data_IF_332814577957
#
_entry.id   IF_332814577957
#
_cell.length_a   1.000
_cell.length_b   1.000
_cell.length_c   1.000
_cell.angle_alpha   90.00
_cell.angle_beta   90.00
_cell.angle_gamma   90.00
#
_symmetry.space_group_name_H-M   'P 1'
#
loop_
_entity.id
_entity.type
_entity.pdbx_description
1 polymer ?
#
# COMPACT_ATOMS: atom_id res chain seq x y z
N UNK A 1 16.01 -9.53 1.49
CA UNK A 1 14.89 -9.38 0.63
C UNK A 1 15.22 -9.18 -0.78
N UNK A 2 14.57 -8.80 -1.41
CA UNK A 2 14.41 -8.13 -2.77
C UNK A 2 13.08 -7.51 -3.20
N UNK A 3 13.29 -6.36 -3.49
CA UNK A 3 12.28 -5.35 -4.27
C UNK A 3 12.62 -5.23 -5.39
N UNK A 4 11.63 -5.41 -6.12
CA UNK A 4 11.74 -4.78 -7.75
C UNK A 4 10.57 -3.46 -8.18
N UNK A 5 11.13 -2.67 -8.62
CA UNK A 5 9.85 -1.65 -8.55
C UNK A 5 9.79 -1.68 -10.07
N UNK A 6 9.21 -1.07 -10.40
CA UNK A 6 8.77 -0.44 -11.84
C UNK A 6 9.29 0.84 -12.16
N UNK A 7 8.79 1.54 -11.34
CA UNK A 7 9.47 2.88 -11.92
C UNK A 7 11.04 3.08 -11.48
N UNK A 8 11.53 4.47 -11.95
CA UNK A 8 13.04 4.30 -11.58
C UNK A 8 13.38 5.09 -10.71
N UNK A 9 12.05 5.73 -10.00
CA UNK A 9 12.72 7.06 -8.54
C UNK A 9 11.69 7.24 -7.67
N UNK A 10 10.83 7.23 -7.88
CA UNK A 10 9.05 7.19 -6.64
C UNK A 10 9.51 6.38 -5.55
N UNK A 11 9.34 4.82 -6.35
CA UNK A 11 9.37 3.44 -5.26
C UNK A 11 10.63 3.47 -4.81
N UNK A 12 11.74 3.29 -5.81
CA UNK A 12 12.96 3.00 -5.17
C UNK A 12 13.47 3.98 -4.03
N UNK A 13 13.09 5.06 -4.22
CA UNK A 13 13.40 6.18 -3.29
C UNK A 13 12.65 5.93 -1.84
N UNK A 14 11.53 5.88 -2.14
CA UNK A 14 10.28 6.03 -0.84
C UNK A 14 10.63 4.25 -0.22
N UNK A 15 11.29 3.30 -0.94
CA UNK A 15 11.32 1.93 0.08
C UNK A 15 12.86 2.42 0.62
N UNK A 16 13.52 3.14 0.00
CA UNK A 16 15.68 3.26 0.49
C UNK A 16 15.19 3.84 1.60
N UNK A 17 14.25 4.79 1.93
CA UNK A 17 13.88 5.28 3.47
C UNK A 17 14.02 3.50 4.46
N UNK A 18 12.61 3.20 4.08
CA UNK A 18 11.91 2.03 4.80
C UNK A 18 13.72 0.78 4.97
N UNK A 19 14.01 0.83 3.92
CA UNK A 19 14.82 -0.48 4.17
C UNK A 19 16.11 0.06 4.83
N UNK A 20 16.56 1.44 5.29
CA UNK A 20 17.80 1.23 6.18
C UNK A 20 16.98 1.70 8.01
N UNK A 21 15.78 1.72 7.45
CA UNK A 21 14.97 1.66 9.45
C UNK A 21 14.44 0.17 9.39
N UNK A 22 14.49 -0.55 8.17
CA UNK A 22 14.75 -1.87 8.62
C UNK A 22 16.14 -2.61 9.09
N UNK A 23 17.29 -2.39 8.38
CA UNK A 23 18.35 -3.05 8.66
C UNK A 23 18.95 -1.82 9.80
N UNK A 24 18.51 -0.92 10.06
CA UNK A 24 19.27 -0.56 11.69
C UNK A 24 18.11 -0.66 12.39
N UNK A 25 17.09 -1.45 12.51
CA UNK A 25 15.87 -1.70 13.50
C UNK A 25 16.04 -3.40 13.33
N UNK A 26 17.51 -4.13 12.89
CA UNK A 26 17.89 -5.60 12.59
C UNK A 26 16.60 -6.23 12.39
N UNK A 27 15.94 -5.83 11.64
CA UNK A 27 14.71 -7.02 10.97
C UNK A 27 15.03 -7.68 9.83
N UNK A 28 15.86 -7.28 8.84
CA UNK A 28 16.39 -7.64 8.14
C UNK A 28 17.84 -7.30 7.82
N UNK A 29 18.80 -8.25 7.47
CA UNK A 29 19.99 -8.84 7.08
C UNK A 29 20.72 -7.72 6.14
N UNK A 30 20.15 -7.91 5.02
CA UNK A 30 20.16 -7.19 3.54
C UNK A 30 18.82 -7.04 2.75
N UNK A 31 18.56 -5.85 2.57
CA UNK A 31 17.61 -5.79 1.57
C UNK A 31 18.46 -4.73 0.10
N UNK A 32 17.89 -5.38 -1.26
CA UNK A 32 18.32 -5.18 -3.00
C UNK A 32 16.95 -4.22 -2.93
N UNK A 33 17.21 -3.16 -3.57
CA UNK A 33 15.90 -2.64 -4.41
C UNK A 33 16.49 -2.38 -5.12
N UNK A 34 15.70 -2.36 -6.75
CA UNK A 34 15.85 -2.70 -8.15
C UNK A 34 14.48 -1.97 -8.26
N UNK A 35 14.81 -0.75 -9.72
CA UNK A 35 16.32 -0.03 -10.13
C UNK A 35 17.15 0.27 -8.86
N UNK A 36 18.37 0.85 -8.91
CA UNK A 36 18.99 1.26 -7.50
C UNK A 36 18.78 2.75 -7.67
N UNK A 37 18.20 3.27 -6.36
CA UNK A 37 18.07 4.30 -6.49
C UNK A 37 18.82 5.67 -7.12
N UNK A 38 18.51 6.59 -7.62
CA UNK A 38 19.66 7.73 -8.20
C UNK A 38 20.12 8.19 -6.97
N UNK A 39 21.14 8.30 -6.87
CA UNK A 39 21.75 8.89 -5.83
C UNK A 39 22.30 10.43 -6.26
N UNK A 40 22.35 11.60 -5.78
CA UNK A 40 22.36 12.92 -6.04
C UNK A 40 24.27 12.65 -6.47
N UNK A 41 24.17 12.35 -7.56
CA UNK A 41 25.40 12.51 -7.66
C UNK A 41 25.78 14.21 -7.94
N UNK A 42 26.65 15.12 -7.23
CA UNK A 42 26.66 15.97 -6.99
C UNK A 42 26.80 16.75 -8.89
N UNK A 43 26.50 17.30 -9.43
CA UNK A 43 26.00 17.85 -10.95
C UNK A 43 27.64 18.00 -11.01
N UNK A 44 28.53 17.03 -11.76
CA UNK A 44 29.10 17.36 -12.81
C UNK A 44 28.58 17.58 -14.00
N UNK A 45 28.97 19.14 -14.38
CA UNK A 45 28.33 19.83 -16.04
C UNK A 45 28.85 18.62 -16.80
N UNK A 46 28.37 17.87 -17.42
CA UNK A 46 28.81 17.14 -18.99
C UNK A 46 27.95 18.36 -20.03
N UNK A 47 28.88 18.53 -20.68
CA UNK A 47 29.08 19.67 -21.65
C UNK A 47 28.08 18.88 -22.46
N UNK A 48 26.59 19.67 -22.99
CA UNK A 48 25.62 19.21 -24.10
C UNK A 48 27.03 19.11 -25.19
N UNK A 49 27.00 17.81 -25.79
CA UNK A 49 27.48 17.58 -26.74
C UNK A 49 26.12 18.36 -28.18
N UNK A 50 26.04 19.03 -29.37
CA UNK A 50 25.12 19.41 -29.92
C UNK A 50 24.74 18.71 -30.82
N UNK A 51 23.64 18.15 -30.94
CA UNK A 51 22.97 17.10 -32.16
C UNK A 51 23.20 15.88 -31.99
N UNK A 52 22.62 15.24 -31.56
CA UNK A 52 22.01 13.70 -31.86
C UNK A 52 21.02 13.73 -33.03
N UNK A 53 21.37 12.96 -34.13
CA UNK A 53 20.74 12.84 -34.94
C UNK A 53 19.84 11.91 -34.71
N UNK A 54 18.60 11.86 -36.02
CA UNK A 54 17.11 11.51 -35.32
C UNK A 54 17.50 9.93 -35.49
N UNK A 55 17.64 9.20 -34.54
CA UNK A 55 17.65 7.47 -34.26
C UNK A 55 16.79 6.67 -34.76
N UNK A 56 17.14 5.91 -35.89
CA UNK A 56 16.75 4.76 -36.71
C UNK A 56 15.95 4.33 -35.62
N UNK A 57 14.33 3.75 -36.03
CA UNK A 57 13.36 3.29 -35.30
C UNK A 57 14.10 2.01 -35.31
N UNK A 58 14.45 1.56 -33.39
CA UNK A 58 14.81 0.32 -33.22
C UNK A 58 13.86 -0.70 -34.11
N UNK A 59 14.60 -1.47 -34.52
CA UNK A 59 13.49 -2.86 -35.68
C UNK A 59 13.74 -3.53 -33.85
N UNK A 60 12.43 -4.42 -33.52
CA UNK A 60 12.36 -5.25 -32.69
C UNK A 60 13.36 -6.21 -33.08
N UNK A 61 14.14 -6.65 -32.20
CA UNK A 61 14.77 -8.19 -33.33
C UNK A 61 14.10 -8.94 -31.64
N UNK A 62 13.02 -10.03 -32.17
CA UNK A 62 12.45 -11.03 -31.51
C UNK A 62 14.20 -12.01 -30.74
N UNK A 63 14.33 -11.61 -29.77
CA UNK A 63 15.50 -12.26 -28.83
C UNK A 63 14.56 -13.56 -28.62
N UNK A 64 14.51 -14.82 -29.23
CA UNK A 64 14.00 -15.90 -28.97
C UNK A 64 14.01 -16.64 -28.16
N UNK A 65 13.03 -16.77 -27.12
CA UNK A 65 13.34 -17.42 -25.97
C UNK A 65 14.54 -18.87 -26.03
N UNK A 66 15.80 -18.92 -25.41
CA UNK A 66 16.30 -19.83 -25.44
C UNK A 66 16.16 -21.17 -25.09
N UNK A 67 15.83 -22.32 -25.74
CA UNK A 67 15.34 -23.60 -25.61
C UNK A 67 15.78 -23.88 -23.94
N UNK A 68 16.53 -23.85 -23.45
CA UNK A 68 16.70 -23.92 -22.43
C UNK A 68 16.37 -23.29 -21.13
N UNK A 69 15.18 -22.30 -21.80
CA UNK A 69 14.38 -21.65 -20.74
C UNK A 69 12.99 -22.23 -20.22
N UNK A 70 13.20 -22.21 -19.00
CA UNK A 70 12.51 -22.54 -17.94
C UNK A 70 10.99 -22.58 -18.77
N UNK A 71 10.03 -23.71 -18.39
CA UNK A 71 8.72 -23.60 -19.10
C UNK A 71 8.05 -23.53 -18.62
N UNK A 72 8.14 -22.69 -17.69
CA UNK A 72 7.05 -21.33 -17.15
C UNK A 72 7.26 -19.55 -17.92
N UNK A 73 8.78 -19.79 -18.09
CA UNK A 73 8.96 -18.45 -19.44
C UNK A 73 8.41 -18.66 -20.44
N UNK A 74 8.05 -19.76 -20.89
CA UNK A 74 7.63 -20.35 -22.43
C UNK A 74 6.00 -19.76 -22.18
N UNK A 75 5.52 -19.92 -20.94
CA UNK A 75 4.16 -19.64 -20.83
C UNK A 75 3.49 -18.75 -20.88
N UNK A 76 4.22 -17.51 -20.03
CA UNK A 76 3.53 -16.61 -19.45
C UNK A 76 4.92 -15.50 -20.73
N UNK A 77 4.14 -14.06 -21.23
CA UNK A 77 5.04 -13.51 -21.95
C UNK A 77 5.85 -12.14 -20.65
N UNK A 78 6.52 -13.01 -20.39
CA UNK A 78 7.72 -12.23 -19.16
C UNK A 78 8.05 -10.79 -19.66
N UNK A 79 7.90 -10.61 -20.43
CA UNK A 79 9.00 -9.08 -21.65
C UNK A 79 8.12 -8.35 -21.08
N UNK A 80 6.07 -8.57 -21.50
CA UNK A 80 5.65 -7.13 -21.14
C UNK A 80 5.69 -6.49 -19.81
N UNK A 81 5.78 -5.55 -19.91
CA UNK A 81 4.74 -4.75 -18.54
C UNK A 81 3.55 -5.29 -17.81
N UNK A 82 3.29 -5.59 -16.47
CA UNK A 82 4.26 -5.61 -15.39
C UNK A 82 4.94 -7.11 -15.30
N UNK A 83 4.61 -7.85 -16.28
CA UNK A 83 5.43 -9.46 -16.18
C UNK A 83 6.95 -9.54 -15.94
N UNK A 84 7.29 -8.80 -16.55
CA UNK A 84 9.37 -8.53 -16.12
C UNK A 84 9.42 -8.25 -14.99
N UNK A 85 9.09 -7.15 -14.35
CA UNK A 85 9.06 -7.19 -12.85
C UNK A 85 8.78 -8.02 -11.83
N UNK A 86 7.82 -8.64 -11.81
CA UNK A 86 7.51 -10.41 -11.27
C UNK A 86 8.75 -11.26 -11.76
N UNK A 87 9.03 -11.32 -13.36
CA UNK A 87 9.94 -12.10 -13.73
C UNK A 87 11.09 -12.15 -12.80
N UNK A 88 11.64 -10.75 -12.99
CA UNK A 88 13.06 -10.27 -12.21
C UNK A 88 12.89 -10.69 -10.57
N UNK A 89 11.71 -10.30 -9.96
CA UNK A 89 11.82 -10.60 -8.76
C UNK A 89 12.04 -12.44 -8.49
N UNK A 90 10.98 -12.85 -9.32
CA UNK A 90 11.23 -14.65 -9.41
C UNK A 90 13.11 -15.25 -9.67
N UNK A 91 13.56 -14.42 -10.39
CA UNK A 91 14.89 -14.39 -10.97
C UNK A 91 15.77 -14.75 -9.61
N UNK A 92 15.68 -13.70 -8.98
CA UNK A 92 16.14 -13.84 -7.81
C UNK A 92 16.19 -14.69 -6.64
N UNK A 93 15.13 -15.35 -6.76
CA UNK A 93 14.56 -16.63 -6.12
C UNK A 93 15.47 -17.81 -6.69
N UNK A 94 15.80 -18.24 -7.62
CA UNK A 94 16.50 -19.37 -8.28
C UNK A 94 17.77 -20.21 -8.00
N UNK A 95 18.32 -19.07 -7.14
CA UNK A 95 19.97 -19.56 -6.83
C UNK A 95 19.56 -18.97 -4.67
N UNK A 96 18.79 -19.31 -4.62
CA UNK A 96 18.26 -18.68 -2.98
C UNK A 96 19.43 -17.23 -2.50
N UNK A 97 19.59 -16.67 -3.55
CA UNK A 97 20.11 -15.44 -3.18
C UNK A 97 18.81 -14.75 -2.26
N UNK A 98 18.08 -14.67 -2.29
CA UNK A 98 16.70 -13.80 -1.91
C UNK A 98 15.71 -15.31 -0.77
N UNK A 99 15.66 -14.72 0.06
CA UNK A 99 15.01 -15.77 0.82
C UNK A 99 13.36 -15.36 0.48
N UNK A 100 13.36 -13.75 0.56
CA UNK A 100 12.06 -13.25 -0.13
C UNK A 100 11.95 -11.82 -1.01
N UNK A 101 10.70 -11.88 -2.13
CA UNK A 101 11.48 -11.35 -3.01
C UNK A 101 9.64 -10.70 -3.59
N UNK A 102 9.74 -9.40 -3.62
CA UNK A 102 8.82 -8.60 -3.99
C UNK A 102 8.49 -7.80 -5.49
N UNK A 103 7.41 -7.69 -6.12
CA UNK A 103 7.19 -6.89 -7.03
C UNK A 103 6.37 -5.81 -6.79
N UNK A 104 7.02 -4.67 -7.23
CA UNK A 104 6.15 -3.47 -6.49
C UNK A 104 6.01 -2.96 -8.48
N UNK A 105 4.74 -2.50 -8.74
CA UNK A 105 3.74 -2.08 -9.69
C UNK A 105 2.46 -1.28 -9.84
N UNK A 106 2.15 -0.35 -10.74
CA UNK A 106 0.90 -0.13 -10.95
C UNK A 106 0.54 -0.58 -12.07
N UNK A 107 -1.08 -0.25 -12.35
CA UNK A 107 -1.89 -0.29 -13.59
C UNK A 107 -2.42 0.58 -14.11
N UNK A 108 -1.84 1.08 -15.39
CA UNK A 108 -2.52 2.20 -16.00
C UNK A 108 -3.38 1.97 -16.96
N UNK A 109 -4.58 0.55 -16.89
CA UNK A 109 -5.41 0.39 -17.72
C UNK A 109 -4.89 -0.71 -19.04
N UNK A 110 -3.18 -0.52 -19.53
CA UNK A 110 -2.78 -0.70 -20.86
C UNK A 110 -2.11 -2.10 -20.88
N UNK A 111 -1.92 -2.70 -19.67
CA UNK A 111 -1.21 -3.76 -19.45
C UNK A 111 -2.10 -5.66 -19.19
N UNK A 112 -1.26 -6.92 -19.42
CA UNK A 112 -1.50 -7.83 -19.34
C UNK A 112 -1.50 -8.13 -17.76
N UNK A 113 -1.93 -7.36 -17.07
CA UNK A 113 -1.68 -7.42 -15.42
C UNK A 113 -2.24 -8.61 -14.96
N UNK A 114 -3.40 -9.37 -15.67
CA UNK A 114 -3.50 -11.24 -15.28
C UNK A 114 -2.34 -11.71 -15.29
N UNK A 115 -1.54 -11.67 -16.06
CA UNK A 115 -0.25 -12.35 -16.47
C UNK A 115 0.58 -12.49 -15.40
N UNK A 116 0.44 -11.34 -14.96
CA UNK A 116 1.61 -11.12 -13.77
C UNK A 116 1.50 -11.72 -12.23
N UNK A 117 0.08 -11.56 -11.96
CA UNK A 117 -0.45 -12.49 -11.08
C UNK A 117 -0.58 -13.36 -11.00
N UNK A 118 -0.72 -14.07 -12.02
CA UNK A 118 -0.42 -15.63 -12.43
C UNK A 118 1.23 -16.17 -12.12
N UNK A 119 1.64 -15.49 -13.31
CA UNK A 119 3.63 -15.62 -12.81
C UNK A 119 3.86 -15.16 -11.14
N UNK A 120 3.08 -14.76 -10.66
CA UNK A 120 3.91 -14.47 -8.93
C UNK A 120 3.49 -15.64 -8.50
N UNK A 121 2.15 -16.83 -8.82
CA UNK A 121 1.61 -17.34 -7.67
C UNK A 121 2.88 -18.49 -7.96
N UNK A 122 3.67 -18.55 -9.09
CA UNK A 122 4.17 -19.64 -10.06
C UNK A 122 5.42 -20.25 -8.90
N UNK A 123 5.30 -21.28 -8.33
CA UNK A 123 6.56 -21.40 -7.33
C UNK A 123 7.98 -21.95 -7.88
N UNK A 124 9.27 -21.24 -7.24
CA UNK A 124 10.59 -21.01 -7.78
C UNK A 124 11.06 -21.35 -6.57
N UNK A 125 11.71 -22.99 -6.37
CA UNK A 125 12.35 -23.73 -5.13
C UNK A 125 11.34 -22.91 -3.57
N UNK A 126 9.95 -24.04 -3.69
CA UNK A 126 9.30 -23.85 -2.92
C UNK A 126 8.28 -22.47 -2.69
N UNK A 127 9.05 -21.38 -2.73
CA UNK A 127 8.45 -19.79 -2.71
C UNK A 127 7.96 -19.38 -3.90
N UNK A 128 7.12 -18.04 -3.75
CA UNK A 128 6.41 -17.22 -4.68
C UNK A 128 7.04 -15.59 -4.46
N UNK A 129 6.58 -15.08 -5.39
CA UNK A 129 6.82 -13.98 -5.38
C UNK A 129 5.50 -13.30 -5.44
N UNK A 130 6.12 -12.08 -3.82
CA UNK A 130 4.94 -11.24 -3.32
C UNK A 130 4.79 -10.00 -4.42
N UNK A 131 3.28 -9.64 -3.93
CA UNK A 131 3.15 -8.20 -4.83
C UNK A 131 2.43 -7.10 -4.07
N UNK A 132 3.36 -6.07 -4.09
CA UNK A 132 2.96 -4.78 -4.10
C UNK A 132 2.39 -3.77 -5.05
N UNK A 133 1.34 -3.66 -5.10
CA UNK A 133 0.00 -3.34 -6.13
C UNK A 133 -0.79 -2.11 -5.99
N UNK A 134 -1.18 -0.77 -6.78
CA UNK A 134 -1.86 0.00 -6.69
C UNK A 134 -2.56 0.21 -7.70
N UNK A 135 -3.63 0.21 -7.71
CA UNK A 135 -4.72 -0.07 -9.61
C UNK A 135 -4.16 1.29 -10.64
N UNK A 136 -3.64 2.45 -10.19
CA UNK A 136 -3.63 3.36 -11.42
C UNK A 136 -2.27 4.48 -11.25
N UNK A 137 -1.44 4.47 -9.92
CA UNK A 137 -0.55 4.80 -9.94
C UNK A 137 -0.09 4.63 -8.28
N UNK A 138 1.62 4.61 -7.96
CA UNK A 138 1.87 4.80 -6.81
C UNK A 138 1.60 5.38 -5.92
N UNK A 139 1.38 7.16 -6.45
CA UNK A 139 0.93 8.11 -5.54
C UNK A 139 -0.35 7.88 -5.03
N UNK A 140 -1.23 6.41 -5.15
CA UNK A 140 -2.91 6.39 -4.30
C UNK A 140 -1.84 6.28 -3.20
N UNK A 141 -0.56 4.83 -3.54
CA UNK A 141 -0.67 4.68 -1.80
C UNK A 141 0.02 5.88 -0.74
N UNK A 142 0.80 7.13 -1.69
CA UNK A 142 1.01 8.67 -0.83
C UNK A 142 -0.33 9.23 -0.32
N UNK A 143 -1.57 9.16 -1.23
CA UNK A 143 -2.37 9.53 -0.89
C UNK A 143 -3.16 9.30 0.23
N UNK A 144 -3.09 7.71 0.80
CA UNK A 144 -3.20 7.68 1.73
C UNK A 144 -2.85 7.45 3.04
N UNK A 145 -1.73 7.84 2.83
CA UNK A 145 -1.04 8.76 4.03
C UNK A 145 -1.70 9.95 5.05
N UNK A 146 -2.83 10.22 3.82
CA UNK A 146 -3.10 11.92 4.05
C UNK A 146 -4.72 11.67 4.27
N UNK A 147 -5.36 10.93 3.77
CA UNK A 147 -6.75 10.65 3.81
C UNK A 147 -7.53 9.05 3.28
N UNK A 148 -8.73 8.90 3.75
CA UNK A 148 -9.23 8.03 3.05
C UNK A 148 -10.38 8.26 1.77
N UNK A 149 -9.00 7.91 0.75
CA UNK A 149 -10.01 7.86 -0.61
C UNK A 149 -10.30 6.83 -1.57
N UNK A 150 -11.62 6.53 -1.68
CA UNK A 150 -12.39 5.57 -2.48
C UNK A 150 -12.81 5.99 -4.33
N UNK A 151 -11.66 7.46 -3.97
CA UNK A 151 -12.83 8.02 -5.66
C UNK A 151 -11.62 7.16 -6.89
N UNK A 152 -12.09 6.70 -7.79
CA UNK A 152 -11.79 5.70 -8.59
C UNK A 152 -11.40 7.00 -9.87
N UNK A 153 -10.13 7.51 -9.91
CA UNK A 153 -9.23 8.07 -10.59
C UNK A 153 -8.99 7.54 -11.83
N UNK A 154 -9.08 8.40 -12.67
CA UNK A 154 -9.40 7.98 -14.50
C UNK A 154 -7.51 7.62 -14.90
N UNK A 155 -6.61 8.17 -14.49
CA UNK A 155 -5.36 8.12 -14.54
C UNK A 155 -4.62 8.91 -13.62
N UNK A 156 -3.19 8.87 -13.44
CA UNK A 156 -2.29 8.96 -12.65
C UNK A 156 -1.97 10.67 -12.95
N UNK A 157 -2.03 11.23 -14.20
CA UNK A 157 -1.90 12.34 -14.96
C UNK A 157 -2.50 12.61 -16.10
N UNK A 158 -2.89 14.35 -16.03
CA UNK A 158 -3.82 14.42 -17.08
C UNK A 158 -2.78 14.89 -18.25
N UNK A 159 -2.53 14.62 -19.62
CA UNK A 159 -1.81 14.93 -20.94
C UNK A 159 -2.29 15.28 -21.98
N UNK A 160 -2.05 15.66 -22.92
CA UNK A 160 -1.96 16.18 -24.39
C UNK A 160 -1.14 15.93 -25.00
N UNK A 161 -0.68 14.29 -25.61
CA UNK A 161 0.54 13.96 -26.24
C UNK A 161 1.83 13.68 -25.18
N UNK A 162 2.86 14.49 -25.32
CA UNK A 162 3.59 14.84 -24.68
C UNK A 162 3.59 16.09 -23.49
N UNK A 163 2.87 16.89 -23.64
CA UNK A 163 2.45 17.57 -22.93
C UNK A 163 1.10 17.39 -21.22
N UNK A 164 2.41 17.64 -20.28
CA UNK A 164 0.96 17.32 -18.93
C UNK A 164 1.06 18.93 -18.88
N UNK A 165 -0.64 18.45 -18.57
CA UNK A 165 -1.07 19.80 -18.10
C UNK A 165 -1.08 20.48 -16.47
N UNK A 166 -0.28 19.62 -15.90
CA UNK A 166 0.14 20.19 -14.75
C UNK A 166 -1.42 20.54 -13.22
N UNK A 167 -1.99 19.75 -13.38
CA UNK A 167 -3.57 19.85 -12.93
C UNK A 167 -3.71 19.81 -11.45
N UNK A 168 -4.07 20.20 -11.13
CA UNK A 168 -4.36 21.38 -9.27
C UNK A 168 -3.52 22.44 -9.20
N UNK A 169 -2.73 22.97 -10.01
CA UNK A 169 -1.91 23.91 -9.60
C UNK A 169 -2.97 25.26 -10.42
N UNK A 170 -3.79 25.12 -10.43
CA UNK A 170 -4.57 26.38 -11.28
C UNK A 170 -4.02 26.96 -12.90
N UNK A 171 -2.81 26.56 -13.39
CA UNK A 171 -2.02 26.95 -14.24
C UNK A 171 -2.23 27.29 -15.82
N UNK A 172 -3.28 25.98 -15.93
CA UNK A 172 -3.51 25.61 -17.03
C UNK A 172 -5.22 25.74 -17.38
N UNK A 173 -5.27 26.19 -18.74
CA UNK A 173 -7.19 26.02 -18.97
C UNK A 173 -7.36 24.70 -19.30
N UNK A 174 -6.72 23.78 -19.56
CA UNK A 174 -7.21 22.33 -18.91
C UNK A 174 -6.92 21.70 -17.98
N UNK A 175 -6.86 22.39 -16.89
CA UNK A 175 -5.84 21.57 -15.08
C UNK A 175 -7.79 20.69 -15.17
N UNK A 176 -7.73 20.07 -14.71
CA UNK A 176 -9.49 19.14 -14.33
C UNK A 176 -9.34 19.32 -12.84
N UNK A 177 -8.52 20.36 -12.12
CA UNK A 177 -8.66 20.48 -10.66
C UNK A 177 -8.64 19.35 -9.91
N UNK A 178 -7.98 18.49 -10.05
CA UNK A 178 -7.89 16.80 -9.77
C UNK A 178 -9.23 16.33 -9.59
N UNK A 179 -10.20 16.68 -10.19
CA UNK A 179 -11.12 15.89 -10.34
C UNK A 179 -11.39 14.68 -11.17
N UNK A 180 -10.25 13.92 -12.53
CA UNK A 180 -10.15 12.97 -13.24
C UNK A 180 -8.54 12.32 -12.61
N UNK A 181 -7.44 13.11 -12.20
CA UNK A 181 -6.24 12.36 -12.36
C UNK A 181 -5.87 12.82 -10.82
N UNK A 182 -4.87 11.61 -10.43
CA UNK A 182 -4.87 11.29 -8.59
C UNK A 182 -3.05 12.68 -8.73
N UNK A 183 -2.56 12.90 -9.30
CA UNK A 183 -1.71 13.82 -9.06
C UNK A 183 -2.23 15.16 -9.21
N UNK A 184 -3.02 15.32 -9.75
CA UNK A 184 -4.00 16.64 -9.69
C UNK A 184 -4.13 16.91 -8.35
N UNK A 185 -5.01 15.87 -7.81
CA UNK A 185 -5.87 15.26 -7.06
C UNK A 185 -4.79 16.33 -5.85
N UNK A 186 -4.00 14.81 -5.63
CA UNK A 186 -2.84 15.64 -4.96
C UNK A 186 -2.36 16.97 -4.57
N UNK A 187 -2.27 17.70 -5.70
CA UNK A 187 -1.57 19.09 -5.39
C UNK A 187 -2.57 20.35 -5.38
N UNK A 188 -4.26 19.72 -5.67
CA UNK A 188 -5.38 20.39 -5.27
C UNK A 188 -5.39 20.92 -4.04
N UNK A 189 -5.27 19.64 -2.72
CA UNK A 189 -5.26 19.31 -1.56
C UNK A 189 -3.96 19.87 -1.11
N UNK A 190 -3.29 20.44 -1.81
CA UNK A 190 -1.76 20.77 -0.82
C UNK A 190 -0.77 19.46 -0.42
N UNK A 191 -0.99 18.36 -0.65
CA UNK A 191 -0.07 17.04 -0.24
C UNK A 191 0.91 17.26 -0.65
N UNK A 192 1.00 17.79 -2.13
CA UNK A 192 2.29 17.63 -3.05
C UNK A 192 2.88 18.90 -3.01
N UNK A 193 3.94 19.38 -2.77
CA UNK A 193 4.29 20.52 -3.40
C UNK A 193 4.47 21.04 -4.47
N UNK A 194 4.01 22.19 -4.23
CA UNK A 194 3.90 23.15 -6.30
C UNK A 194 5.13 22.87 -6.88
N UNK A 195 5.01 22.72 -7.90
CA UNK A 195 5.77 22.26 -9.36
C UNK A 195 6.95 21.12 -8.66
N UNK A 196 6.85 20.23 -7.55
CA UNK A 196 7.52 19.07 -7.92
C UNK A 196 6.88 18.00 -8.32
N UNK A 197 7.91 17.81 -9.05
CA UNK A 197 7.93 16.21 -9.72
C UNK A 197 8.91 14.99 -8.81
N UNK A 198 7.73 14.32 -8.56
CA UNK A 198 7.81 12.83 -8.34
C UNK A 198 8.61 11.83 -9.38
N UNK A 199 8.87 12.41 -10.58
CA UNK A 199 9.57 11.68 -11.19
C UNK A 199 11.54 12.26 -11.36
N UNK A 200 11.76 13.30 -10.29
CA UNK A 200 12.88 13.52 -10.08
C UNK A 200 13.45 13.27 -8.95
N UNK A 201 14.53 12.77 -8.95
CA UNK A 201 15.23 12.39 -7.30
C UNK A 201 15.45 13.69 -6.42
N UNK A 202 14.66 13.47 -5.31
CA UNK A 202 15.36 14.38 -4.48
C UNK A 202 14.26 15.65 -4.25
N UNK A 203 13.17 16.12 -4.95
CA UNK A 203 12.12 16.92 -4.68
C UNK A 203 11.20 16.50 -3.71
N UNK A 204 11.11 14.88 -3.81
CA UNK A 204 10.14 14.60 -2.31
C UNK A 204 10.81 13.93 -1.32
N UNK A 205 12.02 13.89 -1.57
CA UNK A 205 12.57 13.25 0.08
C UNK A 205 11.88 14.07 1.31
N UNK A 206 11.83 15.17 1.46
CA UNK A 206 11.26 15.37 2.98
C UNK A 206 9.98 15.01 3.02
N UNK A 207 9.18 14.98 1.91
CA UNK A 207 7.54 14.29 2.08
C UNK A 207 7.79 12.66 2.65
N UNK A 208 8.92 12.03 1.57
CA UNK A 208 8.81 10.85 2.38
C UNK A 208 9.21 10.87 3.35
N UNK A 209 10.33 11.11 3.90
CA UNK A 209 11.17 11.51 5.56
C UNK A 209 9.52 11.55 6.76
N UNK A 210 8.67 12.36 6.12
CA UNK A 210 7.73 12.81 6.84
C UNK A 210 6.53 11.09 6.58
N UNK A 211 6.80 11.30 5.32
CA UNK A 211 5.11 9.86 5.34
C UNK A 211 5.90 8.48 5.87
N UNK A 212 7.04 8.18 5.89
CA UNK A 212 7.82 7.42 6.38
C UNK A 212 8.03 7.40 8.07
N UNK A 213 7.32 8.39 8.75
CA UNK A 213 7.19 8.32 10.15
C UNK A 213 6.27 7.41 11.30
N UNK A 214 6.25 6.98 11.79
CA UNK A 214 5.51 6.15 12.56
C UNK A 214 4.18 6.14 12.68
N UNK A 215 3.59 7.47 13.18
CA UNK A 215 2.67 7.84 13.22
C UNK A 215 1.25 8.27 11.85
N UNK A 216 2.13 8.21 10.96
CA UNK A 216 2.01 8.93 9.76
C UNK A 216 1.68 7.66 8.79
N UNK A 217 3.10 6.63 9.00
CA UNK A 217 2.77 5.48 7.92
C UNK A 217 1.30 4.71 8.85
N UNK A 218 1.44 4.93 10.02
CA UNK A 218 0.25 4.51 11.01
C UNK A 218 -1.25 4.45 9.90
N UNK A 219 -1.67 5.46 9.56
CA UNK A 219 -2.43 5.67 9.20
C UNK A 219 -3.03 6.01 7.46
N UNK A 220 -1.52 5.07 6.88
CA UNK A 220 -1.37 4.90 5.43
C UNK A 220 -2.26 3.57 5.89
N UNK A 221 -1.64 2.83 6.70
CA UNK A 221 -1.98 1.21 6.67
C UNK A 221 -3.29 1.19 7.35
N UNK A 222 -4.08 2.28 7.86
CA UNK A 222 -5.58 1.97 8.43
C UNK A 222 -6.24 2.22 7.05
N UNK A 223 -6.05 3.48 5.90
CA UNK A 223 -6.61 4.01 5.18
C UNK A 223 -6.45 2.84 3.72
N UNK A 224 -5.43 2.25 4.03
CA UNK A 224 -5.39 1.13 2.86
C UNK A 224 -6.37 -0.35 3.10
N UNK A 225 -6.11 -0.41 4.67
CA UNK A 225 -7.21 -1.29 4.74
C UNK A 225 -8.58 -1.19 4.76
N UNK A 226 -8.73 0.29 4.75
CA UNK A 226 -10.13 0.78 4.84
C UNK A 226 -10.58 0.84 3.39
N UNK A 227 -9.72 1.26 2.03
CA UNK A 227 -9.97 0.81 1.02
C UNK A 227 -10.55 -0.27 0.63
N UNK A 228 -9.33 -1.20 0.80
CA UNK A 228 -9.88 -2.59 0.74
C UNK A 228 -11.13 -3.20 0.92
N UNK A 229 -11.19 -2.77 2.27
CA UNK A 229 -12.77 -3.01 2.61
C UNK A 229 -14.07 -2.56 1.93
N UNK A 230 -13.98 -1.23 2.04
CA UNK A 230 -15.10 -0.58 1.07
C UNK A 230 -15.55 -0.57 -0.66
N UNK A 231 -14.28 -0.76 -0.76
CA UNK A 231 -14.38 -1.21 -2.23
C UNK A 231 -14.64 -2.68 -2.62
N UNK A 232 -15.44 -3.64 -3.47
CA UNK A 232 -15.36 -4.74 -3.36
C UNK A 232 -14.30 -4.68 -4.74
N UNK A 233 -13.61 -6.54 -4.37
CA UNK A 233 -12.45 -6.36 -4.97
C UNK A 233 -12.80 -7.99 -4.97
N UNK A 234 -12.05 -9.15 -5.52
CA UNK A 234 -11.63 -10.06 -5.79
C UNK A 234 -10.36 -10.32 -5.10
N UNK A 235 -9.95 -10.97 -4.00
CA UNK A 235 -8.54 -11.22 -3.58
C UNK A 235 -7.70 -11.76 -4.39
N UNK A 236 -8.00 -12.84 -5.63
CA UNK A 236 -7.25 -13.38 -6.70
C UNK A 236 -7.37 -12.62 -8.02
N UNK A 237 -7.96 -11.12 -7.84
CA UNK A 237 -8.10 -10.02 -9.09
C UNK A 237 -7.99 -8.83 -8.62
N UNK A 238 -7.08 -8.69 -7.54
CA UNK A 238 -7.06 -7.34 -7.29
C UNK A 238 -6.87 -5.90 -8.51
N UNK A 239 -5.87 -6.40 -9.46
CA UNK A 239 -5.94 -5.71 -10.33
C UNK A 239 -6.97 -5.36 -11.89
N UNK A 240 -8.59 -5.95 -11.11
CA UNK A 240 -9.82 -5.79 -12.21
C UNK A 240 -10.49 -4.37 -11.15
N UNK A 241 -9.92 -3.74 -10.14
CA UNK A 241 -10.36 -2.63 -9.36
C UNK A 241 -9.60 -1.59 -9.10
N UNK A 242 -10.55 -0.21 -9.54
CA UNK A 242 -10.10 0.59 -9.42
C UNK A 242 -10.71 1.69 -8.31
N UNK A 243 -10.55 2.49 -7.34
CA UNK A 243 -9.03 2.10 -6.53
C UNK A 243 -8.81 0.53 -5.75
N UNK A 244 -7.26 0.73 -5.93
CA UNK A 244 -6.95 -0.43 -5.40
C UNK A 244 -5.26 0.01 -4.32
N UNK A 245 -5.38 -0.30 -3.68
CA UNK A 245 -3.51 -0.67 -2.73
C UNK A 245 -3.41 -1.84 -2.17
N UNK A 246 -2.73 -2.47 -2.09
CA UNK A 246 -1.80 -2.94 -0.94
C UNK A 246 -0.40 -2.89 -0.26
N UNK A 247 0.00 -1.74 -1.21
CA UNK A 247 1.86 -1.49 -0.93
C UNK A 247 1.90 -1.36 0.66
N UNK A 248 0.93 -1.10 1.84
CA UNK A 248 1.03 -1.25 2.82
C UNK A 248 1.14 -2.90 3.81
N UNK A 249 1.32 -3.73 2.56
CA UNK A 249 1.42 -5.38 3.50
C UNK A 249 2.66 -5.24 2.82
N UNK A 250 3.48 -4.66 1.92
CA UNK A 250 4.85 -4.53 1.72
C UNK A 250 5.41 -3.86 2.71
N UNK A 251 5.19 -2.29 3.03
CA UNK A 251 5.82 -1.81 4.20
C UNK A 251 5.42 -2.53 5.92
N UNK A 252 4.67 -3.00 5.91
CA UNK A 252 4.61 -3.47 7.23
C UNK A 252 5.67 -4.64 7.38
N UNK A 253 5.93 -5.73 6.35
CA UNK A 253 6.79 -6.48 6.01
C UNK A 253 8.12 -6.60 6.18
N UNK A 254 8.57 -5.02 5.37
CA UNK A 254 9.61 -4.72 5.44
C UNK A 254 9.96 -4.12 6.82
N UNK A 255 9.61 -3.65 7.41
CA UNK A 255 9.52 -2.99 8.90
C UNK A 255 9.06 -3.78 9.98
N UNK A 256 8.72 -5.09 10.14
CA UNK A 256 8.17 -6.18 11.26
C UNK A 256 7.25 -5.55 11.74
N UNK A 257 6.45 -4.59 10.97
CA UNK A 257 5.14 -4.21 11.63
C UNK A 257 4.05 -4.72 11.01
N UNK A 258 3.99 -6.21 10.61
CA UNK A 258 3.26 -7.09 10.57
C UNK A 258 1.75 -7.08 11.30
N UNK A 259 0.51 -6.54 10.85
CA UNK A 259 -0.40 -6.70 11.41
C UNK A 259 -1.77 -6.77 10.46
N UNK A 260 -2.50 -7.76 10.76
CA UNK A 260 -3.99 -7.85 10.69
C UNK A 260 -4.85 -6.16 10.84
N UNK A 261 -5.55 -5.69 9.65
CA UNK A 261 -6.09 -4.55 9.90
C UNK A 261 -7.30 -4.69 9.10
N UNK A 262 -8.67 -4.62 9.90
CA UNK A 262 -10.09 -5.30 9.22
C UNK A 262 -10.80 -4.04 9.54
N UNK A 263 -11.66 -3.66 9.29
CA UNK A 263 -12.79 -2.90 8.67
C UNK A 263 -13.77 -3.74 9.02
N UNK A 264 -14.93 -3.60 9.92
CA UNK A 264 -16.18 -3.76 9.56
C UNK A 264 -17.36 -2.61 9.82
N UNK A 265 -18.53 -2.83 9.43
CA UNK A 265 -19.47 -1.52 9.73
C UNK A 265 -20.26 -1.66 10.76
N UNK A 266 -20.95 -0.60 11.45
CA UNK A 266 -21.89 -0.67 12.76
C UNK A 266 -22.69 -1.73 12.78
N UNK A 267 -23.06 -2.29 14.58
CA UNK A 267 -24.20 -3.33 13.80
C UNK A 267 -23.73 -4.93 13.16
N UNK A 268 -22.66 -5.06 12.26
CA UNK A 268 -22.16 -5.99 11.79
C UNK A 268 -21.43 -6.67 13.16
N UNK A 269 -21.73 -7.81 13.58
CA UNK A 269 -20.80 -9.05 14.19
C UNK A 269 -19.50 -9.46 13.39
N UNK A 270 -18.51 -9.07 14.00
CA UNK A 270 -17.36 -9.79 13.69
C UNK A 270 -16.66 -10.98 14.49
N UNK A 271 -16.20 -12.22 13.89
CA UNK A 271 -15.56 -13.11 14.83
C UNK A 271 -14.24 -13.01 14.45
N UNK A 272 -13.70 -12.72 15.70
CA UNK A 272 -12.19 -12.99 15.94
C UNK A 272 -11.62 -14.33 16.74
N UNK A 273 -11.03 -15.44 16.47
CA UNK A 273 -10.39 -16.51 17.45
C UNK A 273 -11.56 -16.47 18.53
N UNK A 274 -12.73 -17.26 17.86
CA UNK A 274 -13.68 -17.64 18.09
C UNK A 274 -14.17 -16.20 19.82
N UNK A 275 -13.82 -15.34 19.47
CA UNK A 275 -14.64 -14.25 19.85
C UNK A 275 -15.58 -13.01 19.15
N UNK A 276 -16.35 -12.96 18.89
CA UNK A 276 -17.77 -12.24 18.44
C UNK A 276 -18.20 -10.86 19.12
N UNK A 277 -17.41 -9.89 18.30
CA UNK A 277 -17.57 -8.65 18.27
C UNK A 277 -18.64 -7.92 16.98
N UNK A 278 -19.31 -6.69 18.17
CA UNK A 278 -20.39 -6.39 17.39
C UNK A 278 -20.45 -4.67 18.23
N UNK A 279 -20.36 -3.40 17.76
CA UNK A 279 -20.02 -2.45 17.83
C UNK A 279 -21.30 -1.43 17.06
N UNK A 280 -22.13 -1.19 18.49
CA UNK A 280 -23.64 -0.16 18.00
C UNK A 280 -23.43 0.62 18.39
N UNK A 281 -23.86 2.39 17.87
CA UNK A 281 -24.16 3.39 18.18
C UNK A 281 -25.08 3.52 18.28
N UNK A 282 -25.97 4.66 19.50
CA UNK A 282 -27.12 4.89 19.27
C UNK A 282 -26.73 6.24 20.28
N UNK A 283 -27.82 7.50 20.04
CA UNK A 283 -27.85 8.29 20.92
C UNK A 283 -26.18 8.99 21.62
N UNK A 284 -25.21 8.97 20.90
CA UNK A 284 -23.88 9.09 21.07
C UNK A 284 -23.51 8.29 22.05
N UNK A 285 -23.92 6.92 21.69
CA UNK A 285 -23.52 6.09 23.25
C UNK A 285 -23.02 4.82 22.55
N UNK A 286 -22.02 4.44 22.25
CA UNK A 286 -21.19 3.36 21.93
C UNK A 286 -21.46 2.09 22.77
N UNK A 287 -21.55 0.79 22.11
CA UNK A 287 -22.00 -0.40 22.93
C UNK A 287 -20.87 -1.20 22.13
N UNK A 288 -20.15 -1.70 22.85
CA UNK A 288 -19.26 -3.20 22.00
C UNK A 288 -19.49 -4.40 22.63
N UNK A 289 -20.24 -4.95 22.23
CA UNK A 289 -20.74 -6.69 22.65
C UNK A 289 -19.64 -7.15 22.48
N UNK A 290 -18.95 -7.95 23.51
CA UNK A 290 -18.09 -9.07 23.91
C UNK A 290 -18.54 -10.10 23.48
N UNK A 291 -18.85 -11.18 23.01
CA UNK A 291 -19.53 -12.84 23.14
C UNK A 291 -18.46 -14.12 23.04
N UNK A 292 -17.82 -14.67 23.86
CA UNK A 292 -17.30 -15.77 23.71
C UNK A 292 -17.66 -17.39 23.00
N UNK A 293 -17.67 -17.50 21.88
CA UNK A 293 -18.35 -18.54 21.08
C UNK A 293 -17.31 -19.80 21.51
N UNK A 294 -15.96 -19.70 22.38
CA UNK A 294 -15.35 -20.82 22.50
C UNK A 294 -15.84 -21.85 23.62
N UNK A 295 -15.32 -23.03 24.10
CA UNK A 295 -15.23 -23.95 25.04
C UNK A 295 -15.10 -23.40 26.45
N UNK A 296 -13.70 -22.44 26.18
CA UNK A 296 -12.55 -21.72 27.44
C UNK A 296 -12.82 -20.93 27.88
N UNK A 297 -12.90 -20.54 28.90
CA UNK A 297 -12.55 -18.84 29.00
C UNK A 297 -11.96 -17.92 28.87
N UNK A 298 -12.15 -16.96 28.03
CA UNK A 298 -11.22 -15.84 27.47
C UNK A 298 -10.95 -14.87 28.64
N UNK A 299 -9.54 -14.04 28.88
CA UNK A 299 -9.50 -13.12 29.26
C UNK A 299 -9.48 -12.09 27.71
N UNK A 300 -9.95 -10.79 28.23
CA UNK A 300 -9.92 -9.89 27.42
C UNK A 300 -9.18 -8.75 28.45
N UNK A 301 -7.93 -8.08 28.06
CA UNK A 301 -7.36 -7.29 28.79
C UNK A 301 -7.15 -6.32 28.10
N UNK A 302 -6.97 -4.88 28.33
CA UNK A 302 -6.84 -3.47 27.95
C UNK A 302 -5.48 -3.61 27.16
N UNK A 303 -4.47 -4.69 26.94
CA UNK A 303 -3.31 -4.58 26.42
C UNK A 303 -3.99 -5.67 24.53
N UNK A 304 -4.93 -6.18 25.17
CA UNK A 304 -5.62 -7.44 24.15
C UNK A 304 -6.51 -6.75 23.32
N UNK A 305 -7.22 -5.83 23.95
CA UNK A 305 -8.56 -5.17 22.99
C UNK A 305 -8.26 -3.74 23.62
N UNK A 306 -7.47 -2.67 23.30
CA UNK A 306 -7.59 -1.63 23.59
C UNK A 306 -8.80 -0.87 22.67
N UNK A 307 -9.87 -0.38 23.20
CA UNK A 307 -10.47 0.38 22.22
C UNK A 307 -10.19 1.99 22.43
N UNK A 308 -10.45 2.75 21.04
CA UNK A 308 -9.78 3.65 20.15
C UNK A 308 -11.07 4.30 20.35
N UNK A 309 -11.02 6.05 20.19
CA UNK A 309 -11.91 7.15 19.73
C UNK A 309 -11.58 7.63 19.03
N UNK A 310 -11.09 8.11 17.97
CA UNK A 310 -10.67 9.27 16.78
C UNK A 310 -11.89 10.15 16.38
N UNK A 311 -11.94 11.53 17.20
CA UNK A 311 -12.31 12.36 16.36
C UNK A 311 -12.03 12.53 14.75
N UNK A 312 -12.64 13.62 14.42
CA UNK A 312 -12.40 14.22 12.94
C UNK A 312 -10.88 14.71 12.76
N UNK A 313 -10.39 15.04 13.76
CA UNK A 313 -9.36 15.44 14.17
C UNK A 313 -7.67 14.70 14.42
N UNK A 314 -8.24 13.34 14.23
CA UNK A 314 -7.03 12.66 13.92
C UNK A 314 -6.08 12.10 15.56
N UNK A 315 -6.99 12.47 16.84
CA UNK A 315 -6.04 12.50 18.12
C UNK A 315 -7.07 11.28 18.66
N UNK A 316 -6.17 10.36 18.92
CA UNK A 316 -6.72 8.73 19.39
C UNK A 316 -6.49 8.52 20.99
N UNK A 317 -7.72 8.59 21.75
CA UNK A 317 -8.25 8.82 23.11
C UNK A 317 -8.32 7.35 23.37
N UNK A 318 -7.39 6.65 24.06
CA UNK A 318 -7.41 5.70 24.64
C UNK A 318 -8.92 5.21 26.34
N UNK A 319 -9.43 4.51 25.76
CA UNK A 319 -10.46 4.14 27.05
C UNK A 319 -9.38 3.50 28.11
N UNK A 320 -9.41 4.04 29.69
CA UNK A 320 -8.69 2.70 30.44
C UNK A 320 -8.60 1.62 29.95
N UNK A 321 -7.74 1.04 30.76
CA UNK A 321 -7.63 -0.55 30.52
C UNK A 321 -8.70 -1.53 31.15
N UNK A 322 -9.96 -1.86 29.90
CA UNK A 322 -11.00 -2.78 30.30
C UNK A 322 -10.33 -4.22 30.43
N UNK A 323 -10.58 -4.61 31.43
CA UNK A 323 -10.34 -6.42 31.76
C UNK A 323 -11.24 -7.23 32.05
N UNK A 324 -12.03 -7.61 30.71
CA UNK A 324 -13.28 -8.60 30.99
C UNK A 324 -12.72 -9.78 30.74
N UNK A 325 -13.13 -10.60 31.48
CA UNK A 325 -13.36 -12.45 31.80
C UNK A 325 -14.34 -12.77 31.06
N UNK A 326 -14.29 -13.32 29.99
CA UNK A 326 -16.23 -14.34 29.28
C UNK A 326 -15.83 -15.85 29.86
N UNK A 327 -16.40 -16.63 30.21
CA UNK A 327 -16.88 -17.58 30.27
C UNK A 327 -17.24 -18.31 29.02
N UNK A 328 -17.24 -19.34 28.68
CA UNK A 328 -18.08 -20.26 27.85
C UNK A 328 -19.74 -19.83 27.12
N UNK A 329 -19.74 -19.20 26.11
CA UNK A 329 -21.11 -18.19 26.17
C UNK A 329 -21.35 -17.39 26.86
N UNK A 330 -20.53 -16.53 27.11
CA UNK A 330 -20.89 -15.59 28.07
C UNK A 330 -20.55 -14.40 26.91
N UNK A 331 -21.56 -13.35 27.18
CA UNK A 331 -22.09 -12.53 26.57
C UNK A 331 -21.25 -10.82 27.69
N UNK A 332 -20.76 -10.05 27.47
CA UNK A 332 -20.48 -8.50 28.09
C UNK A 332 -20.80 -7.41 27.16
N UNK A 333 -20.90 -6.41 27.84
CA UNK A 333 -21.11 -5.13 27.06
C UNK A 333 -20.00 -4.12 27.62
N UNK A 334 -19.55 -3.19 26.68
CA UNK A 334 -18.84 -2.27 27.28
C UNK A 334 -19.20 -0.85 26.49
N UNK A 335 -19.44 -0.19 27.47
CA UNK A 335 -20.77 1.05 26.91
C UNK A 335 -19.65 2.63 27.49
N UNK A 336 -20.04 3.61 26.30
CA UNK A 336 -19.26 4.42 26.06
C UNK A 336 -19.80 5.87 25.75
N UNK A 337 -20.11 7.04 26.51
CA UNK A 337 -20.49 8.08 25.59
C UNK A 337 -19.23 8.46 24.33
N UNK A 338 -20.02 9.10 23.60
CA UNK A 338 -18.97 9.65 22.63
C UNK A 338 -19.91 11.74 22.68
N UNK A 339 -18.69 12.34 22.53
CA UNK A 339 -18.92 14.02 23.23
C UNK A 339 -19.06 14.26 21.60
N UNK A 340 -19.00 13.93 20.29
CA UNK A 340 -19.33 14.71 19.26
C UNK A 340 -19.89 13.20 18.07
N UNK A 341 -20.04 13.62 16.90
CA UNK A 341 -20.02 12.63 15.60
C UNK A 341 -18.70 12.35 15.18
N UNK A 342 -18.33 11.51 15.87
CA UNK A 342 -17.51 10.44 16.17
C UNK A 342 -17.46 9.03 15.75
N UNK A 343 -16.15 8.89 14.50
CA UNK A 343 -15.98 7.61 14.09
C UNK A 343 -15.32 6.70 15.21
N UNK A 344 -15.54 5.46 15.46
CA UNK A 344 -15.40 5.07 16.40
C UNK A 344 -14.17 3.63 15.86
N UNK A 345 -13.13 3.83 16.51
CA UNK A 345 -12.09 2.80 16.67
C UNK A 345 -11.63 1.88 16.90
N UNK A 346 -12.78 0.63 17.45
CA UNK A 346 -12.25 -0.61 17.77
C UNK A 346 -11.13 -1.80 17.69
N UNK A 347 -10.01 -1.28 18.02
CA UNK A 347 -9.20 -1.74 17.87
C UNK A 347 -8.96 -2.86 18.84
N UNK A 348 -8.69 -3.99 18.56
CA UNK A 348 -8.52 -5.30 19.21
C UNK A 348 -7.05 -6.00 18.78
N UNK A 349 -6.07 -5.81 19.95
CA UNK A 349 -4.79 -6.33 19.38
C UNK A 349 -4.56 -7.85 20.56
N UNK A 350 -4.66 -8.66 19.99
CA UNK A 350 -3.49 -9.83 20.40
C UNK A 350 -2.85 -10.01 19.43
N UNK A 351 -1.38 -9.57 19.19
CA UNK A 351 -0.58 -10.12 17.79
C UNK A 351 -1.46 -9.48 16.57
N UNK A 352 -1.25 -8.21 16.67
CA UNK A 352 -1.66 -7.82 15.08
C UNK A 352 -3.06 -8.07 14.34
N UNK A 353 -4.17 -7.99 14.76
CA UNK A 353 -5.55 -7.85 14.71
C UNK A 353 -5.46 -6.29 14.55
N UNK A 354 -6.58 -5.16 13.97
CA UNK A 354 -6.89 -4.17 14.57
C UNK A 354 -7.97 -4.07 13.61
N UNK A 355 -9.22 -3.61 14.21
CA UNK A 355 -10.79 -3.86 14.00
C UNK A 355 -10.64 -2.11 13.83
N UNK A 356 -11.60 -1.15 12.92
CA UNK A 356 -12.28 -0.08 12.37
C UNK A 356 -13.58 -0.20 12.20
N UNK A 357 -14.37 0.69 13.31
CA UNK A 357 -15.59 0.62 13.00
C UNK A 357 -16.56 1.95 12.75
N UNK A 358 -16.64 1.98 11.16
CA UNK A 358 -16.85 3.45 10.42
C UNK A 358 -18.20 3.38 10.34
#
# INVERSE_FOLDING_TARGET
MLIVCEGEVTEPEYFSLLRRMAIDGAIWAAIEIRPKPKVDENQTSSTRSPHKSTRPKRKLIPVAIPDEADPIEKKYDIKSQPSCWVKEARDGLKDDTFEEVWAVFDDDGRNKTANAFQLAREKVSGKVVNIAFSSIAFEHWILLHFERNASAFKRSLCRTGHQIHECGSSTSTDDCGGTHCLIGYLRHNHYLVPNSSTKKPGEISALFESLTESNNRWIAYANAAWLRHVVPHDPLKPYLVNPFSNVDLLVQRLLGEEQEIVWGAFDQAFIWQEIEFKASVSNKILVISLKNLSISTRLINGSDIPIFFSTVTQNMTLIPQISVVLAPNEHREIVQALEESTEVLVQICSKGVKLFVG
#
